data_IF_367968541115
#
_entry.id   IF_367968541115
#
_cell.length_a   1.000
_cell.length_b   1.000
_cell.length_c   1.000
_cell.angle_alpha   90.00
_cell.angle_beta   90.00
_cell.angle_gamma   90.00
#
_symmetry.space_group_name_H-M   'P 1'
#
loop_
_entity.id
_entity.type
_entity.pdbx_description
1 polymer ?
#
# COMPACT_ATOMS: atom_id res chain seq x y z
N UNK A 1 24.59 9.39 -20.54
CA UNK A 1 24.33 7.94 -20.46
C UNK A 1 24.13 7.54 -19.06
N UNK A 2 23.15 6.37 -18.34
CA UNK A 2 22.91 6.20 -17.25
C UNK A 2 21.91 7.03 -16.50
N UNK A 3 20.62 6.89 -16.43
CA UNK A 3 19.81 5.59 -15.84
C UNK A 3 18.84 4.68 -16.99
N UNK A 4 19.35 3.74 -17.65
CA UNK A 4 18.25 2.35 -17.31
C UNK A 4 18.87 1.85 -16.25
N UNK A 5 17.18 1.77 -15.13
CA UNK A 5 17.28 0.91 -14.30
C UNK A 5 15.72 0.85 -14.37
N UNK A 6 15.50 -0.26 -14.58
CA UNK A 6 14.59 -1.21 -13.75
C UNK A 6 13.35 -2.01 -14.94
N UNK A 7 13.61 -2.56 -15.78
CA UNK A 7 12.98 -3.26 -16.30
C UNK A 7 11.38 -4.13 -15.30
N UNK A 8 10.62 -3.82 -15.91
CA UNK A 8 9.33 -4.95 -16.38
C UNK A 8 8.94 -5.99 -14.97
N UNK A 9 7.65 -4.49 -14.38
CA UNK A 9 7.27 -4.85 -13.25
C UNK A 9 5.89 -5.21 -13.94
N UNK A 10 5.02 -4.99 -15.35
CA UNK A 10 3.74 -5.02 -15.39
C UNK A 10 3.17 -6.05 -16.08
N UNK A 11 4.02 -7.11 -16.52
CA UNK A 11 3.71 -7.94 -16.76
C UNK A 11 3.05 -9.59 -16.21
N UNK A 12 3.38 -8.88 -15.02
CA UNK A 12 3.32 -10.26 -13.43
C UNK A 12 1.81 -10.05 -13.01
N UNK A 13 1.31 -8.72 -13.07
CA UNK A 13 -0.12 -8.42 -12.94
C UNK A 13 -1.40 -8.79 -12.97
N UNK A 14 -1.74 -8.84 -14.38
CA UNK A 14 -2.89 -10.02 -14.97
C UNK A 14 -3.13 -11.13 -14.33
N UNK A 15 -1.42 -11.85 -14.41
CA UNK A 15 -1.73 -13.21 -13.84
C UNK A 15 -2.28 -13.15 -12.16
N UNK A 16 -2.77 -12.09 -11.72
CA UNK A 16 -2.96 -12.73 -10.05
C UNK A 16 -4.37 -11.19 -9.43
N UNK A 17 -4.96 -10.91 -10.91
CA UNK A 17 -6.23 -10.10 -10.33
C UNK A 17 -7.05 -10.94 -10.68
N UNK A 18 -8.43 -10.33 -9.13
CA UNK A 18 -8.92 -11.50 -8.40
C UNK A 18 -10.49 -10.52 -8.81
N UNK A 19 -11.21 -10.64 -9.49
CA UNK A 19 -12.65 -10.55 -10.09
C UNK A 19 -13.67 -10.73 -8.70
N UNK A 20 -14.27 -9.37 -8.57
CA UNK A 20 -14.89 -9.76 -7.44
C UNK A 20 -16.30 -8.61 -7.88
N UNK A 21 -17.58 -8.83 -7.04
CA UNK A 21 -18.58 -7.42 -7.21
C UNK A 21 -18.47 -6.52 -7.20
N UNK A 22 -18.82 -5.73 -7.62
CA UNK A 22 -18.42 -4.32 -7.36
C UNK A 22 -19.38 -3.27 -6.10
N UNK A 23 -19.91 -4.22 -5.49
CA UNK A 23 -19.67 -3.90 -3.87
C UNK A 23 -18.44 -3.92 -2.74
N UNK A 24 -18.04 -5.14 -3.40
CA UNK A 24 -16.95 -5.22 -2.60
C UNK A 24 -15.72 -4.95 -3.33
N UNK A 25 -15.66 -4.54 -4.56
CA UNK A 25 -14.52 -3.65 -4.88
C UNK A 25 -14.85 -2.14 -4.46
N UNK A 26 -15.92 -1.54 -4.21
CA UNK A 26 -15.77 -0.33 -3.39
C UNK A 26 -15.51 -0.05 -2.24
N UNK A 27 -16.29 -1.18 -1.40
CA UNK A 27 -15.65 -1.38 -0.26
C UNK A 27 -14.31 -1.70 0.36
N UNK A 28 -13.58 -2.60 -0.32
CA UNK A 28 -12.02 -3.18 -0.48
C UNK A 28 -11.64 -2.04 -0.91
N UNK A 29 -11.24 -1.18 -1.66
CA UNK A 29 -10.92 -0.07 -2.44
C UNK A 29 -10.61 1.09 -1.16
N UNK A 30 -12.00 1.47 -0.47
CA UNK A 30 -12.60 2.62 0.55
C UNK A 30 -11.43 2.29 1.88
N UNK A 31 -11.59 0.81 2.04
CA UNK A 31 -11.55 0.50 3.36
C UNK A 31 -10.39 0.28 3.95
N UNK A 32 -9.35 -0.28 2.61
CA UNK A 32 -7.86 -0.35 2.34
C UNK A 32 -7.16 0.88 2.08
N UNK A 33 -7.56 2.06 1.83
CA UNK A 33 -6.97 3.23 1.45
C UNK A 33 -7.04 3.72 2.62
N UNK A 34 -8.18 3.93 3.61
CA UNK A 34 -8.24 4.26 4.88
C UNK A 34 -7.70 3.87 5.94
N UNK A 35 -7.31 2.48 5.74
CA UNK A 35 -6.77 1.96 6.63
C UNK A 35 -4.94 2.15 6.13
N UNK A 36 -4.53 2.23 5.34
CA UNK A 36 -3.66 2.26 4.35
C UNK A 36 -3.36 3.77 5.30
N UNK A 37 -4.15 5.08 4.73
CA UNK A 37 -3.58 6.28 5.55
C UNK A 37 -3.51 6.10 6.97
N UNK A 38 -4.68 5.42 7.54
CA UNK A 38 -4.49 5.96 9.20
C UNK A 38 -3.04 4.56 9.70
N UNK A 39 -2.71 3.94 9.28
CA UNK A 39 -1.27 3.18 9.74
C UNK A 39 -0.15 4.02 9.02
N UNK A 40 -0.15 4.28 7.80
CA UNK A 40 1.03 5.19 7.19
C UNK A 40 1.34 6.19 8.21
N UNK A 41 -0.45 7.28 8.38
CA UNK A 41 -0.09 8.21 9.89
C UNK A 41 0.58 7.79 11.10
N UNK A 42 0.14 6.92 11.40
CA UNK A 42 0.20 6.23 12.87
C UNK A 42 1.77 5.60 13.11
N UNK A 43 2.28 4.82 11.98
CA UNK A 43 4.02 4.83 11.78
C UNK A 43 5.06 6.02 11.54
N UNK A 44 4.39 6.73 11.21
CA UNK A 44 5.05 7.92 11.26
C UNK A 44 4.80 8.95 12.67
N UNK A 45 4.15 8.81 13.24
CA UNK A 45 3.78 9.62 14.84
C UNK A 45 4.79 8.77 15.57
N UNK A 46 4.49 6.96 15.63
CA UNK A 46 5.36 6.49 16.65
C UNK A 46 6.69 6.37 15.86
N UNK A 47 7.36 6.80 15.14
CA UNK A 47 8.56 7.14 14.69
C UNK A 47 8.98 8.36 15.74
N UNK A 48 8.44 9.16 14.95
CA UNK A 48 8.45 10.99 15.74
C UNK A 48 8.67 10.96 17.30
N UNK A 49 7.64 10.14 17.76
CA UNK A 49 7.73 9.76 19.41
C UNK A 49 9.13 8.83 19.61
N UNK A 50 9.69 8.43 18.69
CA UNK A 50 10.86 7.24 18.92
C UNK A 50 12.10 8.23 18.96
N UNK A 51 11.88 9.25 17.98
CA UNK A 51 13.27 10.11 17.72
C UNK A 51 12.84 11.26 18.46
N UNK A 52 11.75 11.31 19.85
CA UNK A 52 11.94 12.48 19.95
C UNK A 52 11.82 14.25 19.06
N UNK A 53 11.01 13.79 17.69
CA UNK A 53 11.09 14.35 16.24
C UNK A 53 12.13 14.98 15.72
N UNK A 54 13.21 14.17 15.32
CA UNK A 54 14.79 13.52 15.24
C UNK A 54 15.79 14.54 15.75
N UNK A 55 15.15 14.82 17.29
CA UNK A 55 16.35 15.58 17.63
C UNK A 55 16.74 14.92 18.69
N UNK A 56 16.69 13.88 19.32
CA UNK A 56 17.07 12.88 20.41
C UNK A 56 18.66 12.65 20.01
N UNK A 57 19.61 12.50 21.11
CA UNK A 57 20.79 12.26 20.63
C UNK A 57 20.54 9.90 20.56
N UNK A 58 21.62 9.32 19.69
CA UNK A 58 21.31 8.24 19.41
C UNK A 58 21.06 7.19 20.27
N UNK A 59 21.50 7.72 21.78
CA UNK A 59 21.27 6.41 22.77
C UNK A 59 20.38 6.91 23.32
N UNK A 60 19.62 7.61 23.09
CA UNK A 60 18.12 7.91 23.56
C UNK A 60 16.85 7.64 22.59
N UNK A 61 17.03 6.83 21.02
CA UNK A 61 15.82 6.75 20.29
C UNK A 61 15.63 5.48 21.32
N UNK A 62 14.17 5.03 21.23
CA UNK A 62 13.29 4.35 21.68
C UNK A 62 13.30 3.05 20.25
N UNK A 63 14.14 2.25 20.22
CA UNK A 63 14.49 1.27 18.95
C UNK A 63 13.15 -0.02 18.96
N UNK A 64 12.88 -0.01 20.12
CA UNK A 64 11.22 -1.26 19.68
C UNK A 64 10.04 0.16 19.12
N UNK A 65 9.99 1.17 20.01
CA UNK A 65 9.16 2.06 18.74
C UNK A 65 9.52 2.70 17.44
N UNK A 66 10.44 2.67 17.75
CA UNK A 66 10.73 2.83 15.84
C UNK A 66 10.35 2.20 15.05
N UNK A 67 11.00 0.82 15.59
CA UNK A 67 10.98 -0.66 14.40
C UNK A 67 9.12 -0.57 14.68
N UNK A 68 8.16 -0.31 15.72
CA UNK A 68 6.65 -0.65 15.14
C UNK A 68 5.82 0.68 13.76
N UNK A 69 6.89 1.70 14.31
CA UNK A 69 6.51 2.39 13.34
C UNK A 69 6.74 1.92 11.96
N UNK A 70 7.87 1.76 11.84
CA UNK A 70 8.15 1.44 10.24
C UNK A 70 7.36 0.44 9.83
N UNK A 71 7.11 -0.50 10.76
CA UNK A 71 6.15 -2.17 10.95
C UNK A 71 4.80 -1.36 10.54
N UNK A 72 4.07 -0.26 11.12
CA UNK A 72 3.14 -0.11 10.73
C UNK A 72 3.16 0.86 9.52
N UNK A 73 4.07 1.38 8.83
CA UNK A 73 3.76 2.23 7.24
C UNK A 73 3.91 0.90 6.51
N UNK A 74 5.26 -0.11 6.59
CA UNK A 74 5.15 -0.91 5.71
C UNK A 74 3.25 -2.04 5.75
N UNK A 75 2.54 -2.36 6.84
CA UNK A 75 1.68 -2.95 6.80
C UNK A 75 0.44 -2.18 6.28
N UNK A 76 0.41 -0.71 6.40
CA UNK A 76 -0.06 0.02 5.54
C UNK A 76 0.28 0.29 3.63
N UNK A 77 0.75 0.12 3.49
CA UNK A 77 1.80 0.03 1.96
C UNK A 77 1.02 -1.16 1.60
N UNK A 78 1.23 -2.37 2.12
CA UNK A 78 0.96 -3.84 2.25
C UNK A 78 -0.64 -3.88 1.52
N UNK A 79 -1.53 -3.52 2.75
CA UNK A 79 -2.96 -2.91 2.64
C UNK A 79 -3.22 -2.43 1.57
N UNK A 80 -2.70 -1.38 0.91
CA UNK A 80 -2.55 -1.00 -0.83
C UNK A 80 -2.24 -1.58 -1.36
N UNK A 81 -1.43 -1.91 -1.31
CA UNK A 81 -1.12 -3.21 -2.60
C UNK A 81 -2.24 -4.39 -2.88
N UNK A 82 -2.28 -4.54 -1.89
CA UNK A 82 -3.34 -5.60 -1.67
C UNK A 82 -4.70 -5.30 -2.45
N UNK A 83 -5.33 -3.89 -1.86
CA UNK A 83 -6.24 -3.61 -2.61
C UNK A 83 -6.38 -3.05 -4.65
N UNK A 84 -5.19 -3.06 -5.28
CA UNK A 84 -4.87 -2.56 -6.33
C UNK A 84 -5.07 -4.43 -7.18
N UNK A 85 -5.35 -5.42 -6.30
CA UNK A 85 -5.28 -6.87 -7.13
C UNK A 85 -6.84 -7.12 -7.49
N UNK A 86 -7.95 -6.57 -6.52
CA UNK A 86 -9.17 -6.52 -7.31
C UNK A 86 -9.91 -5.83 -8.19
N UNK A 87 -10.44 -6.44 -9.28
CA UNK A 87 -11.30 -5.78 -10.22
C UNK A 87 -12.36 -6.39 -10.77
N UNK A 88 -13.18 -5.59 -11.20
CA UNK A 88 -14.65 -6.19 -11.47
C UNK A 88 -14.51 -6.86 -12.98
N UNK A 89 -15.71 -7.17 -12.73
CA UNK A 89 -15.89 -8.23 -14.33
C UNK A 89 -16.45 -7.29 -15.71
N UNK A 90 -16.75 -6.11 -15.27
CA UNK A 90 -16.87 -4.91 -16.19
C UNK A 90 -15.66 -4.31 -17.05
N UNK A 91 -14.63 -4.30 -15.70
CA UNK A 91 -13.69 -3.89 -16.51
C UNK A 91 -12.98 -4.95 -17.56
N UNK A 92 -12.96 -5.96 -17.58
CA UNK A 92 -12.48 -6.94 -18.74
C UNK A 92 -13.28 -7.02 -20.19
N UNK A 93 -14.10 -6.47 -19.91
CA UNK A 93 -15.29 -6.87 -21.74
C UNK A 93 -14.63 -5.21 -22.49
N UNK A 94 -13.85 -5.97 -23.14
CA UNK A 94 -14.15 -5.14 -24.73
C UNK A 94 -15.23 -4.49 -25.03
N UNK A 95 -15.10 -3.01 -25.76
CA UNK A 95 -16.24 -2.67 -25.94
C UNK A 95 -17.11 -3.83 -27.33
N UNK A 96 -16.10 -4.85 -27.74
CA UNK A 96 -16.89 -5.77 -29.05
C UNK A 96 -17.55 -6.26 -28.62
N UNK A 97 -17.97 -6.71 -27.41
CA UNK A 97 -18.96 -7.48 -27.62
C UNK A 97 -20.57 -7.38 -27.28
N UNK A 98 -20.85 -5.91 -27.42
CA UNK A 98 -21.83 -5.17 -27.61
C UNK A 98 -22.55 -5.01 -29.05
N UNK A 99 -22.69 -6.50 -29.36
CA UNK A 99 -23.00 -6.34 -30.87
C UNK A 99 -23.88 -7.30 -31.45
#
# INVERSE_FOLDING_TARGET
MTEDQSAGAEDGSERRDVVVPLRVYKAVTVFSTLFAVVSVVAGFILVDVATQRASAPASEIDVPVGIAGIACILAGTVVYAFSTRFRTEEMGKSKDDAT
#
